data_IF_119525072535
#
_entry.id   IF_119525072535
#
_cell.length_a   1.000
_cell.length_b   1.000
_cell.length_c   1.000
_cell.angle_alpha   90.00
_cell.angle_beta   90.00
_cell.angle_gamma   90.00
#
_symmetry.space_group_name_H-M   'P 1'
#
loop_
_entity.id
_entity.type
_entity.pdbx_description
1 polymer ?
2 polymer ?
3 polymer ?
4 non-polymer ?
5 non-polymer ?
6 non-polymer ?
7 water ?
#
loop_
_entity_poly.entity_id
_entity_poly.type
_entity_poly.pdbx_seq_one_letter_code
_entity_poly.pdbx_strand_id
2 'polydeoxyribonucleotide' '(DC)(DG)(DC)(DT)(DA)(DG)(DT)(DC)(DG)(DT)(DC)(DA)(DT)' ?
3 'polydeoxyribonucleotide' '(DC)(DG)(DA)(DC)(DT)(DA)(DG)(DC)(DG)' ?
#
# COMPACT_ATOMS: atom_id res chain seq x y z
N UNK A 2 -3.24 2.41 -5.76
CA UNK A 2 -4.40 1.54 -5.79
C UNK A 2 -4.87 1.36 -7.23
N UNK A 3 -5.37 0.18 -7.57
CA UNK A 3 -5.92 -0.02 -8.92
C UNK A 3 -7.39 0.33 -8.90
N UNK A 4 -7.74 1.46 -9.51
CA UNK A 4 -9.12 1.94 -9.55
C UNK A 4 -10.10 0.85 -9.99
N UNK A 5 -10.99 0.45 -9.09
CA UNK A 5 -12.05 -0.47 -9.46
C UNK A 5 -11.68 -1.94 -9.45
N UNK A 6 -10.41 -2.24 -9.14
CA UNK A 6 -9.94 -3.63 -9.10
C UNK A 6 -10.79 -4.50 -8.17
N UNK A 7 -11.13 -3.97 -6.99
CA UNK A 7 -11.89 -4.74 -6.02
C UNK A 7 -13.26 -5.19 -6.59
N UNK A 8 -13.95 -4.33 -7.32
CA UNK A 8 -15.21 -4.73 -7.97
C UNK A 8 -14.97 -5.69 -9.12
N UNK A 9 -13.86 -5.48 -9.81
CA UNK A 9 -13.57 -6.21 -11.04
C UNK A 9 -13.27 -7.67 -10.75
N UNK A 10 -12.70 -7.96 -9.59
CA UNK A 10 -12.38 -9.34 -9.26
C UNK A 10 -13.19 -9.83 -8.05
N UNK A 11 -14.33 -9.20 -7.85
CA UNK A 11 -15.19 -9.46 -6.73
C UNK A 11 -15.61 -10.94 -6.57
N UNK A 12 -15.68 -11.70 -7.66
CA UNK A 12 -16.08 -13.11 -7.54
C UNK A 12 -15.03 -13.95 -6.85
N UNK A 13 -13.82 -13.44 -6.69
CA UNK A 13 -12.77 -14.20 -6.01
C UNK A 13 -12.82 -13.91 -4.52
N UNK A 14 -13.68 -12.99 -4.11
CA UNK A 14 -13.68 -12.58 -2.72
C UNK A 14 -14.64 -13.42 -1.92
N UNK A 15 -14.28 -13.60 -0.65
CA UNK A 15 -15.04 -14.45 0.22
C UNK A 15 -15.19 -13.76 1.57
N UNK A 16 -16.43 -13.53 2.03
CA UNK A 16 -16.65 -13.01 3.38
C UNK A 16 -16.03 -13.94 4.40
N UNK A 17 -15.36 -13.39 5.40
CA UNK A 17 -14.78 -14.21 6.44
C UNK A 17 -14.85 -13.51 7.78
N UNK A 18 -14.51 -14.25 8.82
CA UNK A 18 -14.19 -13.63 10.09
C UNK A 18 -12.73 -13.94 10.45
N UNK A 19 -12.01 -12.98 11.06
CA UNK A 19 -10.57 -13.16 11.30
C UNK A 19 -10.21 -14.24 12.29
N UNK A 20 -11.19 -14.80 13.01
CA UNK A 20 -10.88 -15.93 13.89
C UNK A 20 -10.34 -17.10 13.06
N UNK A 21 -10.62 -17.05 11.76
CA UNK A 21 -10.05 -17.95 10.78
C UNK A 21 -8.52 -18.07 10.92
N UNK A 22 -7.86 -16.98 11.32
CA UNK A 22 -6.39 -16.94 11.45
C UNK A 22 -5.90 -16.99 12.89
N UNK A 23 -6.76 -17.41 13.81
CA UNK A 23 -6.39 -17.68 15.18
C UNK A 23 -5.12 -18.53 15.26
N UNK A 24 -4.16 -18.05 16.05
CA UNK A 24 -2.92 -18.78 16.27
C UNK A 24 -1.95 -18.59 15.14
N UNK A 25 -2.27 -17.67 14.23
CA UNK A 25 -1.40 -17.38 13.10
C UNK A 25 -1.03 -15.90 13.13
N UNK A 26 -0.14 -15.51 12.21
CA UNK A 26 0.40 -14.18 12.17
C UNK A 26 -0.18 -13.40 10.99
N UNK A 27 -0.60 -12.18 11.27
CA UNK A 27 -1.20 -11.31 10.28
C UNK A 27 -0.50 -9.94 10.32
N UNK A 28 -0.04 -9.47 9.16
CA UNK A 28 0.55 -8.13 9.08
C UNK A 28 -0.51 -7.12 8.64
N UNK A 29 -0.45 -5.93 9.22
CA UNK A 29 -1.44 -4.88 8.96
C UNK A 29 -0.88 -3.68 8.20
N UNK A 30 -1.63 -3.21 7.21
CA UNK A 30 -1.39 -1.93 6.55
C UNK A 30 -1.91 -0.79 7.43
N UNK A 31 -1.15 -0.45 8.47
CA UNK A 31 -1.63 0.44 9.55
C UNK A 31 -2.08 1.86 9.13
N UNK A 32 -1.60 2.38 8.01
CA UNK A 32 -2.07 3.70 7.58
C UNK A 32 -3.57 3.77 7.25
N UNK A 33 -4.19 2.63 6.95
CA UNK A 33 -5.64 2.61 6.77
C UNK A 33 -6.35 2.97 8.09
N UNK A 34 -5.93 2.31 9.17
CA UNK A 34 -6.51 2.60 10.48
C UNK A 34 -6.18 4.02 10.91
N UNK A 35 -4.90 4.39 10.83
CA UNK A 35 -4.47 5.76 11.08
C UNK A 35 -5.32 6.83 10.40
N UNK A 36 -5.57 6.66 9.11
CA UNK A 36 -6.35 7.63 8.37
C UNK A 36 -7.78 7.67 8.93
N UNK A 37 -8.42 6.50 9.00
CA UNK A 37 -9.79 6.45 9.56
C UNK A 37 -9.90 7.06 10.96
N UNK A 38 -8.92 6.76 11.81
CA UNK A 38 -8.88 7.29 13.16
C UNK A 38 -8.65 8.78 13.25
N UNK A 39 -7.83 9.31 12.34
CA UNK A 39 -7.47 10.72 12.34
C UNK A 39 -8.65 11.58 11.88
N UNK A 40 -9.47 11.00 11.00
CA UNK A 40 -10.73 11.65 10.62
C UNK A 40 -11.63 12.02 11.84
N UNK A 41 -11.73 11.11 12.81
CA UNK A 41 -12.54 11.34 14.00
C UNK A 41 -12.08 12.58 14.81
N UNK A 42 -10.81 12.94 14.72
CA UNK A 42 -10.32 14.11 15.45
C UNK A 42 -9.73 15.14 14.51
N UNK A 43 -10.32 15.29 13.33
CA UNK A 43 -9.77 16.14 12.29
C UNK A 43 -9.70 17.61 12.69
N UNK A 44 -10.70 18.08 13.42
CA UNK A 44 -10.78 19.50 13.79
C UNK A 44 -9.53 19.88 14.57
N UNK A 45 -9.26 19.09 15.61
CA UNK A 45 -8.13 19.34 16.46
C UNK A 45 -6.80 19.17 15.70
N UNK A 46 -6.74 18.20 14.80
CA UNK A 46 -5.50 18.03 14.03
C UNK A 46 -5.24 19.20 13.06
N UNK A 47 -6.29 19.74 12.46
CA UNK A 47 -6.19 20.83 11.52
C UNK A 47 -5.83 22.12 12.24
N UNK A 48 -6.38 22.28 13.45
CA UNK A 48 -6.14 23.48 14.27
C UNK A 48 -4.83 23.39 15.05
N UNK A 49 -4.15 22.25 14.96
CA UNK A 49 -2.88 22.08 15.63
C UNK A 49 -2.98 21.73 17.11
N UNK A 50 -4.20 21.57 17.62
CA UNK A 50 -4.39 21.18 19.01
C UNK A 50 -4.00 19.71 19.20
N UNK A 51 -3.50 19.38 20.39
CA UNK A 51 -3.05 18.01 20.69
C UNK A 51 -4.20 17.00 20.71
N UNK A 52 -3.91 15.82 20.20
CA UNK A 52 -4.87 14.73 20.16
C UNK A 52 -4.15 13.40 20.10
N UNK A 53 -4.74 12.39 20.72
CA UNK A 53 -4.26 11.02 20.57
C UNK A 53 -5.45 10.06 20.38
N UNK A 54 -6.57 10.58 19.91
CA UNK A 54 -7.75 9.76 19.66
C UNK A 54 -7.48 8.61 18.68
N UNK A 55 -6.71 8.94 17.64
CA UNK A 55 -6.41 7.97 16.57
C UNK A 55 -5.64 6.75 17.10
N UNK A 56 -4.92 6.96 18.20
CA UNK A 56 -4.23 5.88 18.90
C UNK A 56 -5.24 4.88 19.45
N UNK A 57 -6.26 5.38 20.15
CA UNK A 57 -7.31 4.54 20.70
C UNK A 57 -8.03 3.81 19.56
N UNK A 58 -8.27 4.53 18.48
CA UNK A 58 -8.95 3.95 17.31
C UNK A 58 -8.21 2.72 16.81
N UNK A 59 -6.93 2.90 16.46
CA UNK A 59 -6.11 1.79 15.99
C UNK A 59 -6.05 0.67 17.03
N UNK A 60 -6.01 1.06 18.30
CA UNK A 60 -5.82 0.09 19.38
C UNK A 60 -7.03 -0.78 19.63
N UNK A 61 -8.23 -0.30 19.32
CA UNK A 61 -9.39 -1.18 19.45
C UNK A 61 -9.30 -2.29 18.40
N UNK A 62 -8.79 -1.97 17.22
CA UNK A 62 -8.56 -2.99 16.20
C UNK A 62 -7.50 -3.99 16.64
N UNK A 63 -6.37 -3.48 17.13
CA UNK A 63 -5.29 -4.36 17.57
C UNK A 63 -5.77 -5.28 18.69
N UNK A 64 -6.48 -4.73 19.65
CA UNK A 64 -7.01 -5.51 20.77
C UNK A 64 -8.03 -6.53 20.29
N UNK A 65 -8.83 -6.15 19.31
CA UNK A 65 -9.79 -7.09 18.73
C UNK A 65 -9.02 -8.27 18.15
N UNK A 66 -7.99 -7.98 17.37
CA UNK A 66 -7.18 -9.05 16.81
C UNK A 66 -6.62 -9.95 17.90
N UNK A 67 -6.09 -9.36 18.97
CA UNK A 67 -5.50 -10.16 20.05
C UNK A 67 -6.53 -11.04 20.75
N UNK A 68 -7.74 -10.54 20.92
CA UNK A 68 -8.80 -11.31 21.58
C UNK A 68 -9.08 -12.66 20.89
N UNK A 69 -8.75 -12.73 19.60
CA UNK A 69 -8.98 -13.93 18.84
C UNK A 69 -7.72 -14.72 18.59
N UNK A 70 -6.73 -14.52 19.43
CA UNK A 70 -5.46 -15.22 19.32
C UNK A 70 -4.63 -14.90 18.08
N UNK A 71 -4.87 -13.75 17.47
CA UNK A 71 -4.11 -13.33 16.29
C UNK A 71 -2.81 -12.60 16.68
N UNK A 72 -1.72 -12.88 15.97
CA UNK A 72 -0.49 -12.11 16.14
C UNK A 72 -0.37 -11.02 15.07
N UNK A 73 -0.72 -9.78 15.44
CA UNK A 73 -0.65 -8.70 14.46
C UNK A 73 0.78 -8.13 14.37
N UNK A 74 1.20 -7.78 13.17
CA UNK A 74 2.43 -7.02 12.98
C UNK A 74 2.03 -5.73 12.27
N UNK A 75 2.14 -4.61 12.96
CA UNK A 75 1.77 -3.34 12.38
C UNK A 75 2.89 -2.85 11.48
N UNK A 76 2.58 -2.59 10.20
CA UNK A 76 3.57 -2.08 9.25
C UNK A 76 3.22 -0.63 8.89
N UNK A 77 4.24 0.19 8.67
CA UNK A 77 4.06 1.62 8.40
C UNK A 77 4.83 2.05 7.17
N UNK A 78 4.31 3.03 6.45
CA UNK A 78 5.05 3.62 5.34
C UNK A 78 6.26 4.41 5.87
N UNK A 79 7.35 4.36 5.10
CA UNK A 79 8.63 4.94 5.49
C UNK A 79 9.03 6.12 4.63
N UNK A 80 10.15 6.02 3.93
CA UNK A 80 10.56 7.13 3.08
C UNK A 80 9.75 7.17 1.81
N UNK A 81 9.66 8.36 1.23
CA UNK A 81 8.87 8.57 0.04
C UNK A 81 9.54 7.89 -1.15
N UNK A 82 8.72 7.24 -1.96
CA UNK A 82 9.21 6.54 -3.14
C UNK A 82 9.14 7.47 -4.35
N UNK A 83 10.24 7.60 -5.10
CA UNK A 83 10.25 8.48 -6.27
C UNK A 83 9.16 8.15 -7.28
N UNK A 84 9.00 6.86 -7.57
CA UNK A 84 7.93 6.36 -8.45
C UNK A 84 6.54 6.89 -8.05
N UNK A 85 6.33 7.15 -6.77
CA UNK A 85 5.04 7.62 -6.27
C UNK A 85 4.97 9.13 -6.01
N UNK A 86 6.11 9.83 -6.13
CA UNK A 86 6.18 11.22 -5.66
C UNK A 86 5.08 12.10 -6.23
N UNK A 87 4.93 12.07 -7.54
CA UNK A 87 3.88 12.80 -8.22
C UNK A 87 2.50 12.61 -7.55
N UNK A 88 2.07 11.35 -7.40
CA UNK A 88 0.76 11.07 -6.81
C UNK A 88 0.68 11.69 -5.41
N UNK A 89 1.77 11.55 -4.68
CA UNK A 89 1.84 12.10 -3.33
C UNK A 89 1.71 13.61 -3.35
N UNK A 90 2.40 14.26 -4.28
CA UNK A 90 2.31 15.71 -4.36
C UNK A 90 0.85 16.11 -4.57
N UNK A 91 0.16 15.33 -5.40
CA UNK A 91 -1.21 15.69 -5.75
C UNK A 91 -2.07 15.65 -4.50
N UNK A 92 -1.83 14.63 -3.68
CA UNK A 92 -2.58 14.51 -2.45
C UNK A 92 -2.31 15.71 -1.57
N UNK A 93 -1.04 16.07 -1.47
CA UNK A 93 -0.66 17.19 -0.63
C UNK A 93 -1.41 18.40 -1.11
N UNK A 94 -1.48 18.58 -2.44
CA UNK A 94 -2.08 19.79 -2.97
C UNK A 94 -3.53 19.85 -2.49
N UNK A 95 -4.25 18.74 -2.67
CA UNK A 95 -5.65 18.69 -2.29
C UNK A 95 -5.80 19.03 -0.82
N UNK A 96 -4.94 18.42 0.00
CA UNK A 96 -5.03 18.61 1.43
C UNK A 96 -4.81 20.07 1.76
N UNK A 97 -3.79 20.66 1.13
CA UNK A 97 -3.48 22.06 1.36
C UNK A 97 -4.73 22.89 1.14
N UNK A 98 -5.42 22.62 0.03
CA UNK A 98 -6.59 23.42 -0.31
C UNK A 98 -7.64 23.26 0.78
N UNK A 99 -7.90 22.01 1.13
CA UNK A 99 -8.94 21.71 2.10
C UNK A 99 -8.59 22.29 3.47
N UNK A 100 -7.34 22.66 3.67
CA UNK A 100 -6.98 23.31 4.91
C UNK A 100 -7.41 24.78 4.84
N UNK A 101 -6.98 25.46 3.77
CA UNK A 101 -7.23 26.90 3.62
C UNK A 101 -8.73 27.17 3.59
N UNK A 102 -9.41 26.53 2.64
CA UNK A 102 -10.85 26.65 2.51
C UNK A 102 -11.54 26.28 3.82
N UNK A 103 -10.91 25.40 4.59
CA UNK A 103 -11.43 25.04 5.90
C UNK A 103 -11.37 26.24 6.82
N UNK A 104 -10.17 26.78 7.00
CA UNK A 104 -9.93 27.90 7.91
C UNK A 104 -10.75 29.10 7.47
N UNK A 105 -10.78 29.32 6.16
CA UNK A 105 -11.60 30.35 5.56
C UNK A 105 -13.03 30.24 6.08
N UNK A 106 -13.58 29.04 6.03
CA UNK A 106 -14.97 28.84 6.45
C UNK A 106 -15.16 29.09 7.94
N UNK A 107 -14.09 28.94 8.72
CA UNK A 107 -14.17 29.21 10.15
C UNK A 107 -14.22 30.71 10.41
N UNK A 108 -13.79 31.49 9.43
CA UNK A 108 -13.84 32.94 9.53
C UNK A 108 -15.09 33.47 8.82
N UNK A 109 -15.95 32.56 8.38
CA UNK A 109 -17.22 32.93 7.79
C UNK A 109 -18.37 32.33 8.59
N UNK A 110 -18.05 31.82 9.78
CA UNK A 110 -19.06 31.29 10.67
C UNK A 110 -19.43 29.84 10.40
N UNK A 111 -19.43 29.46 9.12
CA UNK A 111 -19.84 28.13 8.70
C UNK A 111 -18.87 27.05 9.19
N UNK A 112 -19.33 26.26 10.16
CA UNK A 112 -18.50 25.21 10.75
C UNK A 112 -18.84 23.83 10.19
N UNK A 113 -20.07 23.68 9.70
CA UNK A 113 -20.51 22.41 9.11
C UNK A 113 -19.67 22.06 7.91
N UNK A 114 -19.48 23.03 7.02
CA UNK A 114 -18.65 22.84 5.83
C UNK A 114 -17.16 22.85 6.18
N UNK A 115 -16.81 23.65 7.19
CA UNK A 115 -15.43 23.75 7.64
C UNK A 115 -14.90 22.39 8.14
N UNK A 116 -15.75 21.65 8.85
CA UNK A 116 -15.39 20.31 9.32
C UNK A 116 -15.29 19.32 8.18
N UNK A 117 -16.16 19.49 7.18
CA UNK A 117 -16.12 18.65 5.99
C UNK A 117 -14.83 18.92 5.19
N UNK A 118 -14.27 20.10 5.35
CA UNK A 118 -12.99 20.42 4.73
C UNK A 118 -11.84 19.90 5.57
N UNK A 119 -11.97 20.00 6.88
CA UNK A 119 -10.93 19.54 7.79
C UNK A 119 -10.75 18.04 7.71
N UNK A 120 -11.84 17.33 7.46
CA UNK A 120 -11.78 15.89 7.36
C UNK A 120 -11.03 15.47 6.09
N UNK A 121 -10.98 16.36 5.09
CA UNK A 121 -10.34 16.05 3.83
C UNK A 121 -8.94 16.66 3.69
N UNK A 122 -8.38 17.12 4.81
CA UNK A 122 -7.10 17.82 4.76
C UNK A 122 -6.09 17.20 5.71
N UNK A 123 -6.49 16.14 6.39
CA UNK A 123 -5.62 15.53 7.39
C UNK A 123 -4.38 14.94 6.73
N UNK A 124 -3.23 15.22 7.33
CA UNK A 124 -2.01 14.60 6.89
C UNK A 124 -1.46 13.73 8.00
N UNK A 125 -1.18 12.47 7.68
CA UNK A 125 -0.73 11.52 8.68
C UNK A 125 0.75 11.63 8.87
N UNK A 126 1.16 12.11 10.04
CA UNK A 126 2.56 12.40 10.27
C UNK A 126 3.26 11.19 10.83
N UNK A 127 4.58 11.24 10.86
CA UNK A 127 5.36 10.15 11.40
C UNK A 127 5.31 10.16 12.90
N UNK A 128 5.13 11.33 13.49
CA UNK A 128 5.01 11.43 14.93
C UNK A 128 3.76 10.68 15.39
N UNK A 129 2.66 10.83 14.64
CA UNK A 129 1.40 10.15 14.94
C UNK A 129 1.56 8.63 14.84
N UNK A 130 2.19 8.20 13.75
CA UNK A 130 2.54 6.80 13.56
C UNK A 130 3.32 6.31 14.76
N UNK A 131 4.35 7.06 15.16
CA UNK A 131 5.20 6.60 16.25
C UNK A 131 4.40 6.49 17.55
N UNK A 132 3.44 7.38 17.75
CA UNK A 132 2.55 7.26 18.91
C UNK A 132 1.81 5.92 18.88
N UNK A 133 1.25 5.58 17.71
CA UNK A 133 0.65 4.24 17.55
C UNK A 133 1.63 3.10 17.84
N UNK A 134 2.87 3.25 17.38
CA UNK A 134 3.92 2.26 17.62
C UNK A 134 4.20 2.05 19.10
N UNK A 135 4.37 3.14 19.85
CA UNK A 135 4.60 3.00 21.29
C UNK A 135 3.39 2.34 21.95
N UNK A 136 2.18 2.81 21.64
CA UNK A 136 0.96 2.21 22.19
C UNK A 136 0.91 0.71 21.94
N UNK A 137 1.26 0.30 20.72
CA UNK A 137 1.23 -1.10 20.32
C UNK A 137 2.26 -1.91 21.08
N UNK A 138 3.47 -1.38 21.15
CA UNK A 138 4.53 -2.07 21.87
C UNK A 138 4.23 -2.21 23.36
N UNK A 139 3.43 -1.28 23.91
CA UNK A 139 3.00 -1.42 25.29
C UNK A 139 2.09 -2.66 25.47
N UNK A 140 1.59 -3.22 24.36
CA UNK A 140 0.79 -4.45 24.42
C UNK A 140 1.53 -5.67 23.87
N UNK A 141 2.83 -5.57 23.61
CA UNK A 141 3.59 -6.71 23.12
C UNK A 141 3.45 -6.99 21.62
N UNK A 142 2.97 -5.99 20.89
CA UNK A 142 2.74 -6.13 19.46
C UNK A 142 3.88 -5.58 18.63
N UNK A 143 4.42 -6.41 17.73
CA UNK A 143 5.51 -6.03 16.83
C UNK A 143 5.10 -4.95 15.83
N UNK A 144 5.97 -3.97 15.62
CA UNK A 144 5.78 -2.95 14.59
C UNK A 144 7.00 -2.86 13.69
N UNK A 145 6.78 -2.48 12.42
CA UNK A 145 7.83 -2.43 11.43
C UNK A 145 7.65 -1.24 10.48
N UNK A 146 8.59 -0.30 10.45
CA UNK A 146 8.50 0.79 9.48
C UNK A 146 9.18 0.34 8.19
N UNK A 147 8.41 0.27 7.11
CA UNK A 147 8.95 -0.07 5.81
C UNK A 147 9.99 0.96 5.36
N UNK A 148 10.99 0.53 4.58
CA UNK A 148 11.91 1.54 4.04
C UNK A 148 11.16 2.47 3.09
N UNK A 149 10.27 1.91 2.28
CA UNK A 149 9.46 2.71 1.38
C UNK A 149 7.98 2.44 1.60
N UNK A 150 7.23 2.06 0.56
CA UNK A 150 5.80 1.78 0.76
C UNK A 150 5.59 0.56 1.63
N UNK A 151 4.61 0.63 2.51
CA UNK A 151 4.25 -0.56 3.30
C UNK A 151 3.72 -1.69 2.40
N UNK A 152 3.11 -1.34 1.28
CA UNK A 152 2.56 -2.32 0.33
C UNK A 152 3.56 -3.42 0.06
N UNK A 153 4.77 -3.00 -0.33
CA UNK A 153 5.84 -3.93 -0.70
C UNK A 153 6.31 -4.73 0.49
N UNK A 154 6.46 -4.06 1.64
CA UNK A 154 6.92 -4.68 2.89
C UNK A 154 5.94 -5.79 3.30
N UNK A 155 4.65 -5.49 3.19
CA UNK A 155 3.56 -6.41 3.49
C UNK A 155 3.62 -7.61 2.55
N UNK A 156 3.74 -7.33 1.26
CA UNK A 156 3.84 -8.38 0.25
C UNK A 156 5.01 -9.28 0.57
N UNK A 157 6.14 -8.69 0.93
CA UNK A 157 7.34 -9.46 1.27
C UNK A 157 7.08 -10.34 2.47
N UNK A 158 6.49 -9.78 3.53
CA UNK A 158 6.25 -10.54 4.75
C UNK A 158 5.36 -11.73 4.41
N UNK A 159 4.42 -11.51 3.51
CA UNK A 159 3.47 -12.53 3.11
C UNK A 159 4.14 -13.64 2.28
N UNK A 160 4.87 -13.24 1.25
CA UNK A 160 5.59 -14.16 0.38
C UNK A 160 6.68 -14.93 1.09
N UNK A 161 7.24 -14.36 2.15
CA UNK A 161 8.30 -15.03 2.89
C UNK A 161 7.74 -16.05 3.87
N UNK A 162 6.42 -16.05 4.03
CA UNK A 162 5.80 -16.96 4.99
C UNK A 162 5.93 -16.47 6.43
N UNK A 163 6.30 -15.20 6.58
CA UNK A 163 6.41 -14.55 7.87
C UNK A 163 5.01 -14.22 8.40
N UNK A 164 4.12 -13.81 7.51
CA UNK A 164 2.70 -13.68 7.88
C UNK A 164 1.81 -14.46 6.90
N UNK A 165 0.62 -14.81 7.35
CA UNK A 165 -0.25 -15.68 6.56
C UNK A 165 -1.26 -14.86 5.80
N UNK A 166 -1.44 -13.61 6.20
CA UNK A 166 -2.42 -12.75 5.54
C UNK A 166 -2.09 -11.30 5.78
N UNK A 167 -2.51 -10.43 4.86
CA UNK A 167 -2.36 -8.99 5.01
C UNK A 167 -3.71 -8.31 5.25
N UNK A 168 -3.80 -7.49 6.28
CA UNK A 168 -4.99 -6.65 6.43
C UNK A 168 -4.77 -5.25 5.85
N UNK A 169 -5.59 -4.86 4.89
CA UNK A 169 -5.45 -3.61 4.17
C UNK A 169 -6.77 -3.24 3.49
N UNK A 170 -6.89 -1.97 3.12
CA UNK A 170 -7.99 -1.49 2.29
C UNK A 170 -7.61 -1.45 0.81
N UNK A 171 -6.35 -1.76 0.53
CA UNK A 171 -5.70 -1.42 -0.73
C UNK A 171 -5.49 -2.65 -1.62
N UNK A 172 -6.02 -2.54 -2.84
CA UNK A 172 -6.06 -3.61 -3.85
C UNK A 172 -4.71 -3.91 -4.48
N UNK A 173 -3.88 -2.87 -4.56
CA UNK A 173 -2.47 -2.95 -4.92
C UNK A 173 -1.76 -4.17 -4.40
N UNK A 174 -2.12 -4.61 -3.19
CA UNK A 174 -1.37 -5.66 -2.52
C UNK A 174 -1.42 -6.93 -3.39
N UNK A 175 -2.48 -7.09 -4.18
CA UNK A 175 -2.57 -8.23 -5.06
C UNK A 175 -1.63 -8.09 -6.25
N UNK A 176 -1.45 -6.86 -6.73
CA UNK A 176 -0.53 -6.63 -7.84
C UNK A 176 0.94 -6.85 -7.42
N UNK A 177 1.21 -6.72 -6.13
CA UNK A 177 2.54 -7.00 -5.56
C UNK A 177 2.74 -8.50 -5.34
N UNK A 178 1.70 -9.29 -5.57
CA UNK A 178 1.81 -10.74 -5.46
C UNK A 178 1.57 -11.26 -4.06
N UNK A 179 0.77 -10.55 -3.28
CA UNK A 179 0.28 -11.09 -2.01
C UNK A 179 -0.45 -12.41 -2.22
N UNK A 180 -0.35 -13.31 -1.24
CA UNK A 180 -1.05 -14.60 -1.22
C UNK A 180 -2.48 -14.39 -0.75
N UNK A 181 -2.64 -13.84 0.45
CA UNK A 181 -3.94 -13.61 1.06
C UNK A 181 -4.12 -12.19 1.54
N UNK A 182 -5.24 -11.59 1.17
CA UNK A 182 -5.56 -10.22 1.58
C UNK A 182 -6.95 -10.04 2.17
N UNK A 183 -7.02 -9.35 3.32
CA UNK A 183 -8.25 -9.14 4.04
C UNK A 183 -8.69 -7.68 3.96
N UNK A 184 -9.70 -7.40 3.17
CA UNK A 184 -10.21 -6.05 2.99
C UNK A 184 -11.49 -5.78 3.73
N UNK A 185 -11.82 -4.51 3.90
CA UNK A 185 -13.09 -4.08 4.48
C UNK A 185 -13.31 -4.62 5.90
N UNK A 186 -12.23 -4.97 6.60
CA UNK A 186 -12.39 -5.53 7.94
C UNK A 186 -12.81 -4.50 8.99
N UNK A 187 -13.93 -4.78 9.67
CA UNK A 187 -14.44 -3.82 10.66
C UNK A 187 -13.92 -4.13 12.06
N UNK A 188 -14.41 -3.37 13.04
CA UNK A 188 -13.92 -3.42 14.40
C UNK A 188 -14.27 -4.74 15.10
N UNK A 189 -15.15 -5.53 14.47
CA UNK A 189 -15.60 -6.80 15.05
C UNK A 189 -14.87 -8.02 14.50
N UNK A 190 -14.21 -7.85 13.36
CA UNK A 190 -13.43 -8.92 12.75
C UNK A 190 -14.01 -9.41 11.43
N UNK A 191 -15.06 -8.76 10.97
CA UNK A 191 -15.71 -9.16 9.71
C UNK A 191 -15.05 -8.47 8.51
N UNK A 192 -14.60 -9.24 7.54
CA UNK A 192 -13.95 -8.69 6.36
C UNK A 192 -14.16 -9.51 5.09
N UNK A 193 -13.51 -9.11 4.01
CA UNK A 193 -13.51 -9.84 2.74
C UNK A 193 -12.13 -10.36 2.41
N UNK A 194 -12.01 -11.65 2.15
CA UNK A 194 -10.72 -12.16 1.77
C UNK A 194 -10.63 -12.46 0.27
N UNK A 195 -9.50 -12.09 -0.31
CA UNK A 195 -9.15 -12.51 -1.65
C UNK A 195 -7.81 -13.26 -1.63
N UNK A 196 -7.84 -14.52 -2.06
CA UNK A 196 -6.64 -15.31 -2.26
C UNK A 196 -6.14 -15.15 -3.70
N UNK A 197 -4.81 -15.10 -3.85
CA UNK A 197 -4.20 -15.04 -5.18
C UNK A 197 -4.55 -16.28 -6.02
N UNK A 198 -4.59 -17.43 -5.35
CA UNK A 198 -4.87 -18.70 -6.02
C UNK A 198 -6.30 -18.78 -6.55
N UNK A 199 -7.19 -17.94 -6.01
CA UNK A 199 -8.60 -18.01 -6.35
C UNK A 199 -9.05 -16.92 -7.33
N UNK A 200 -8.09 -16.23 -7.95
CA UNK A 200 -8.39 -15.23 -8.97
C UNK A 200 -9.01 -15.88 -10.23
N UNK A 201 -8.79 -17.17 -10.40
CA UNK A 201 -9.46 -17.94 -11.42
C UNK A 201 -10.96 -18.05 -11.22
N UNK A 202 -11.46 -17.68 -10.04
CA UNK A 202 -12.90 -17.67 -9.80
C UNK A 202 -13.54 -16.44 -10.44
N UNK A 203 -12.74 -15.67 -11.18
CA UNK A 203 -13.24 -14.48 -11.88
C UNK A 203 -13.21 -14.76 -13.35
N UNK A 204 -14.39 -15.08 -13.91
CA UNK A 204 -14.50 -15.48 -15.31
C UNK A 204 -14.10 -14.31 -16.18
N UNK A 205 -14.32 -13.11 -15.67
CA UNK A 205 -13.99 -11.89 -16.39
C UNK A 205 -12.49 -11.75 -16.68
N UNK A 206 -11.66 -12.44 -15.91
CA UNK A 206 -10.22 -12.35 -16.08
C UNK A 206 -9.72 -13.20 -17.24
N UNK A 207 -10.41 -14.31 -17.54
CA UNK A 207 -9.90 -15.22 -18.54
C UNK A 207 -8.64 -15.89 -18.00
N UNK A 208 -7.60 -15.96 -18.82
CA UNK A 208 -6.33 -16.56 -18.41
C UNK A 208 -5.38 -15.54 -17.70
N UNK A 209 -5.85 -14.32 -17.51
CA UNK A 209 -5.09 -13.31 -16.80
C UNK A 209 -5.22 -13.48 -15.29
N UNK A 210 -4.86 -14.66 -14.81
CA UNK A 210 -4.84 -14.89 -13.38
C UNK A 210 -3.44 -15.24 -12.93
N UNK A 211 -2.47 -15.38 -13.85
CA UNK A 211 -1.09 -15.57 -13.40
C UNK A 211 -0.55 -14.26 -12.82
N UNK A 212 0.51 -14.36 -12.02
CA UNK A 212 1.02 -13.21 -11.29
C UNK A 212 1.52 -12.12 -12.26
N UNK A 213 2.33 -12.53 -13.23
CA UNK A 213 2.89 -11.65 -14.25
C UNK A 213 1.81 -10.90 -15.08
N UNK A 214 0.85 -11.65 -15.62
CA UNK A 214 -0.14 -11.04 -16.49
C UNK A 214 -1.10 -10.15 -15.69
N UNK A 215 -1.41 -10.60 -14.48
CA UNK A 215 -2.24 -9.81 -13.56
C UNK A 215 -1.55 -8.47 -13.30
N UNK A 216 -0.25 -8.51 -13.00
CA UNK A 216 0.52 -7.29 -12.75
C UNK A 216 0.53 -6.35 -13.95
N UNK A 217 0.79 -6.91 -15.14
CA UNK A 217 0.72 -6.12 -16.35
C UNK A 217 -0.62 -5.42 -16.52
N UNK A 218 -1.70 -6.16 -16.27
CA UNK A 218 -3.04 -5.63 -16.38
C UNK A 218 -3.25 -4.47 -15.42
N UNK A 219 -2.78 -4.63 -14.19
CA UNK A 219 -2.97 -3.60 -13.17
C UNK A 219 -2.24 -2.35 -13.57
N UNK A 220 -1.02 -2.50 -14.06
CA UNK A 220 -0.25 -1.35 -14.51
C UNK A 220 -0.96 -0.67 -15.69
N UNK A 221 -1.42 -1.46 -16.66
CA UNK A 221 -2.09 -0.92 -17.83
C UNK A 221 -3.40 -0.21 -17.47
N UNK A 222 -4.07 -0.65 -16.43
CA UNK A 222 -5.31 0.02 -16.07
C UNK A 222 -5.01 1.42 -15.52
N UNK A 223 -3.81 1.61 -14.99
CA UNK A 223 -3.48 2.86 -14.35
C UNK A 223 -3.28 2.67 -12.86
N UNK A 224 -2.07 2.99 -12.41
CA UNK A 224 -1.66 2.81 -11.03
C UNK A 224 -0.91 4.04 -10.54
N UNK A 225 -0.50 4.01 -9.28
CA UNK A 225 0.24 5.10 -8.65
C UNK A 225 1.54 5.44 -9.38
N UNK A 226 2.12 4.46 -10.08
CA UNK A 226 3.43 4.65 -10.69
C UNK A 226 3.32 5.06 -12.14
N UNK A 227 2.14 4.86 -12.73
CA UNK A 227 1.95 5.22 -14.12
C UNK A 227 0.48 5.33 -14.47
N UNK A 228 0.15 6.46 -15.05
CA UNK A 228 -1.19 6.78 -15.48
C UNK A 228 -1.52 6.00 -16.72
N UNK A 229 -2.79 5.64 -16.89
CA UNK A 229 -3.18 4.83 -18.03
C UNK A 229 -3.12 5.67 -19.29
N UNK A 230 -3.19 5.01 -20.44
CA UNK A 230 -3.41 5.72 -21.69
C UNK A 230 -4.84 6.23 -21.67
N UNK A 231 -5.14 7.23 -22.50
CA UNK A 231 -6.49 7.79 -22.58
C UNK A 231 -7.52 6.72 -22.96
N UNK A 232 -8.43 6.43 -22.04
CA UNK A 232 -9.53 5.51 -22.31
C UNK A 232 -9.23 4.06 -22.01
N UNK A 233 -8.19 3.80 -21.22
CA UNK A 233 -7.85 2.43 -20.87
C UNK A 233 -8.02 2.20 -19.37
N UNK A 234 -8.84 1.22 -19.03
CA UNK A 234 -9.01 0.81 -17.66
C UNK A 234 -8.84 -0.70 -17.56
N UNK A 235 -9.32 -1.28 -16.47
CA UNK A 235 -9.18 -2.71 -16.24
C UNK A 235 -9.77 -3.58 -17.33
N UNK A 236 -10.98 -3.23 -17.79
CA UNK A 236 -11.66 -4.04 -18.79
C UNK A 236 -10.82 -4.16 -20.06
N UNK A 237 -10.48 -3.00 -20.63
CA UNK A 237 -9.64 -2.95 -21.83
C UNK A 237 -8.26 -3.60 -21.67
N UNK A 238 -7.65 -3.40 -20.50
CA UNK A 238 -6.31 -3.90 -20.26
C UNK A 238 -6.33 -5.42 -20.21
N UNK A 239 -7.25 -5.91 -19.39
CA UNK A 239 -7.55 -7.33 -19.29
C UNK A 239 -7.77 -7.94 -20.68
N UNK A 240 -8.69 -7.36 -21.45
CA UNK A 240 -8.97 -7.82 -22.81
C UNK A 240 -7.70 -7.92 -23.67
N UNK A 241 -6.88 -6.87 -23.62
CA UNK A 241 -5.61 -6.82 -24.34
C UNK A 241 -4.69 -7.98 -23.98
N UNK A 242 -4.57 -8.27 -22.67
CA UNK A 242 -3.74 -9.37 -22.24
C UNK A 242 -4.37 -10.75 -22.53
N UNK A 243 -5.68 -10.80 -22.70
CA UNK A 243 -6.33 -12.04 -23.05
C UNK A 243 -6.03 -12.39 -24.51
N UNK A 244 -6.31 -11.43 -25.40
CA UNK A 244 -6.08 -11.63 -26.82
C UNK A 244 -4.59 -11.72 -27.14
N UNK A 245 -3.75 -11.22 -26.24
CA UNK A 245 -2.32 -11.24 -26.44
C UNK A 245 -1.78 -12.65 -26.50
N UNK A 246 -1.11 -12.96 -27.61
CA UNK A 246 -0.54 -14.28 -27.81
C UNK A 246 0.98 -14.20 -27.82
N UNK A 247 1.51 -12.99 -27.76
CA UNK A 247 2.95 -12.76 -27.72
C UNK A 247 3.47 -12.62 -26.28
N UNK A 248 4.58 -13.30 -25.97
CA UNK A 248 5.16 -13.31 -24.62
C UNK A 248 5.80 -11.97 -24.24
N UNK A 249 6.29 -11.23 -25.22
CA UNK A 249 6.92 -9.95 -24.95
C UNK A 249 5.89 -8.82 -24.84
N UNK A 250 5.80 -8.25 -23.64
CA UNK A 250 4.77 -7.28 -23.30
C UNK A 250 4.93 -5.94 -24.04
N UNK A 251 6.17 -5.57 -24.37
CA UNK A 251 6.41 -4.32 -25.09
C UNK A 251 5.74 -4.31 -26.47
N UNK A 252 5.85 -5.41 -27.21
CA UNK A 252 5.28 -5.47 -28.56
C UNK A 252 3.75 -5.43 -28.49
N UNK A 253 3.22 -6.11 -27.48
CA UNK A 253 1.81 -6.05 -27.14
C UNK A 253 1.34 -4.61 -26.96
N UNK A 254 2.04 -3.88 -26.09
CA UNK A 254 1.66 -2.51 -25.78
C UNK A 254 1.81 -1.62 -27.02
N UNK A 255 2.75 -1.96 -27.90
CA UNK A 255 2.87 -1.26 -29.16
C UNK A 255 1.73 -1.58 -30.12
N UNK A 256 1.06 -2.71 -29.92
CA UNK A 256 -0.08 -3.06 -30.78
C UNK A 256 -1.42 -2.94 -30.05
N UNK A 257 -1.39 -2.25 -28.92
CA UNK A 257 -2.58 -2.15 -28.07
C UNK A 257 -3.78 -1.59 -28.84
N UNK A 258 -3.51 -0.71 -29.80
CA UNK A 258 -4.58 -0.15 -30.61
C UNK A 258 -5.17 -1.22 -31.49
N UNK A 259 -4.34 -2.14 -31.96
CA UNK A 259 -4.79 -3.19 -32.84
C UNK A 259 -5.65 -4.19 -32.06
N UNK A 260 -5.24 -4.48 -30.83
CA UNK A 260 -5.99 -5.43 -30.01
C UNK A 260 -7.39 -4.94 -29.62
N UNK A 261 -7.58 -3.62 -29.56
CA UNK A 261 -8.86 -3.06 -29.11
C UNK A 261 -9.64 -2.40 -30.24
N UNK A 262 -9.14 -2.51 -31.46
CA UNK A 262 -9.75 -1.88 -32.63
C UNK A 262 -9.94 -0.38 -32.39
N UNK A 263 -8.92 0.27 -31.84
CA UNK A 263 -8.96 1.71 -31.59
C UNK A 263 -7.72 2.40 -32.16
N UNK A 264 -7.75 3.72 -32.20
CA UNK A 264 -6.63 4.48 -32.71
C UNK A 264 -5.81 5.08 -31.57
N UNK A 265 -5.17 4.21 -30.79
CA UNK A 265 -4.46 4.64 -29.58
C UNK A 265 -3.04 5.09 -29.86
N UNK A 266 -2.76 6.35 -29.58
CA UNK A 266 -1.43 6.89 -29.69
C UNK A 266 -0.63 6.51 -28.45
N UNK A 267 0.42 5.73 -28.64
CA UNK A 267 1.26 5.28 -27.54
C UNK A 267 2.60 6.02 -27.54
N UNK A 268 2.80 6.95 -26.60
CA UNK A 268 4.08 7.68 -26.54
C UNK A 268 5.27 6.75 -26.28
N UNK A 269 6.45 7.10 -26.77
CA UNK A 269 7.62 6.25 -26.63
C UNK A 269 8.04 6.17 -25.17
N UNK A 270 7.74 7.22 -24.43
CA UNK A 270 8.04 7.26 -23.01
C UNK A 270 7.10 6.35 -22.24
N UNK A 271 5.89 6.11 -22.76
CA UNK A 271 4.94 5.28 -22.05
C UNK A 271 5.53 3.91 -21.79
N UNK A 272 6.32 3.43 -22.75
CA UNK A 272 6.97 2.13 -22.64
C UNK A 272 7.93 2.10 -21.48
N UNK A 273 8.83 3.07 -21.46
CA UNK A 273 9.84 3.14 -20.42
C UNK A 273 9.22 3.31 -19.05
N UNK A 274 8.11 4.04 -19.00
CA UNK A 274 7.38 4.23 -17.76
C UNK A 274 6.66 2.96 -17.33
N UNK A 275 6.30 2.13 -18.30
CA UNK A 275 5.65 0.86 -18.02
C UNK A 275 6.68 -0.07 -17.42
N UNK A 276 7.85 -0.13 -18.07
CA UNK A 276 8.99 -0.89 -17.56
C UNK A 276 9.32 -0.42 -16.15
N UNK A 277 9.16 0.89 -15.92
CA UNK A 277 9.54 1.48 -14.65
C UNK A 277 8.58 0.97 -13.59
N UNK A 278 7.30 1.08 -13.91
CA UNK A 278 6.24 0.68 -12.99
C UNK A 278 6.31 -0.81 -12.69
N UNK A 279 6.56 -1.61 -13.72
CA UNK A 279 6.74 -3.05 -13.56
C UNK A 279 7.85 -3.32 -12.56
N UNK A 280 8.98 -2.67 -12.80
CA UNK A 280 10.16 -2.83 -11.97
C UNK A 280 9.92 -2.38 -10.54
N UNK A 281 8.99 -1.46 -10.37
CA UNK A 281 8.73 -0.91 -9.05
C UNK A 281 7.88 -1.90 -8.25
N UNK A 282 6.90 -2.52 -8.94
CA UNK A 282 6.12 -3.61 -8.34
C UNK A 282 7.01 -4.80 -8.01
N UNK A 283 8.01 -5.05 -8.84
CA UNK A 283 8.86 -6.23 -8.67
C UNK A 283 9.98 -6.05 -7.63
N UNK A 284 10.66 -4.91 -7.69
CA UNK A 284 11.98 -4.76 -7.09
C UNK A 284 12.05 -3.69 -5.99
N UNK A 285 10.93 -3.15 -5.56
CA UNK A 285 10.93 -2.12 -4.54
C UNK A 285 11.56 -2.66 -3.27
N UNK A 286 12.41 -1.84 -2.65
CA UNK A 286 13.17 -2.29 -1.50
C UNK A 286 12.29 -2.52 -0.29
N UNK A 287 12.65 -3.53 0.48
CA UNK A 287 11.92 -3.89 1.67
C UNK A 287 12.97 -4.27 2.66
N UNK A 288 12.55 -4.48 3.90
CA UNK A 288 13.48 -4.80 4.95
C UNK A 288 13.21 -6.21 5.47
N UNK A 289 14.21 -7.07 5.34
CA UNK A 289 14.15 -8.42 5.90
C UNK A 289 14.36 -8.31 7.40
N UNK A 290 13.31 -8.54 8.20
CA UNK A 290 13.46 -8.35 9.66
C UNK A 290 14.31 -9.44 10.31
N UNK A 291 14.56 -10.52 9.60
CA UNK A 291 15.25 -11.67 10.16
C UNK A 291 16.73 -11.58 9.93
N UNK A 292 17.09 -11.21 8.71
CA UNK A 292 18.49 -10.99 8.36
C UNK A 292 18.88 -9.55 8.65
N UNK A 293 17.89 -8.72 8.93
CA UNK A 293 18.07 -7.31 9.24
C UNK A 293 18.88 -6.60 8.16
N UNK A 294 18.34 -6.59 6.95
CA UNK A 294 18.96 -5.89 5.85
C UNK A 294 17.94 -5.54 4.74
N UNK A 295 18.35 -4.61 3.88
CA UNK A 295 17.52 -4.14 2.78
C UNK A 295 17.63 -5.06 1.59
N UNK A 296 16.49 -5.37 0.99
CA UNK A 296 16.44 -6.30 -0.14
C UNK A 296 15.35 -5.88 -1.12
N UNK A 297 15.49 -6.25 -2.40
CA UNK A 297 14.35 -5.95 -3.24
C UNK A 297 13.23 -6.95 -2.91
N UNK A 298 11.99 -6.57 -3.16
CA UNK A 298 10.86 -7.46 -2.89
C UNK A 298 11.06 -8.83 -3.59
N UNK A 299 11.51 -8.84 -4.84
CA UNK A 299 11.91 -10.08 -5.50
C UNK A 299 13.35 -9.99 -5.97
N UNK A 300 14.06 -11.11 -5.98
CA UNK A 300 15.45 -11.15 -6.42
C UNK A 300 15.57 -10.67 -7.86
N UNK A 301 16.62 -9.90 -8.12
CA UNK A 301 16.87 -9.36 -9.45
C UNK A 301 17.01 -10.48 -10.51
N UNK A 302 16.33 -10.31 -11.63
CA UNK A 302 16.42 -11.27 -12.73
C UNK A 302 17.65 -10.96 -13.57
N UNK A 303 17.91 -11.76 -14.59
CA UNK A 303 19.06 -11.54 -15.44
C UNK A 303 18.78 -10.39 -16.41
N UNK A 304 17.51 -10.03 -16.55
CA UNK A 304 17.09 -9.01 -17.51
C UNK A 304 16.98 -7.61 -16.90
N UNK A 305 17.35 -7.48 -15.63
CA UNK A 305 17.28 -6.18 -14.98
C UNK A 305 18.63 -5.77 -14.38
N UNK A 306 19.05 -4.56 -14.71
CA UNK A 306 20.25 -3.96 -14.14
C UNK A 306 19.85 -3.07 -12.97
N UNK A 307 20.19 -3.50 -11.74
CA UNK A 307 19.78 -2.86 -10.47
C UNK A 307 20.26 -1.41 -10.32
N UNK A 308 21.25 -1.02 -11.10
CA UNK A 308 21.75 0.35 -11.07
C UNK A 308 20.69 1.29 -11.62
N UNK A 309 19.86 0.79 -12.53
CA UNK A 309 18.84 1.62 -13.16
C UNK A 309 17.60 1.77 -12.30
N UNK A 310 17.60 1.15 -11.12
CA UNK A 310 16.37 1.01 -10.32
C UNK A 310 16.28 1.96 -9.12
N UNK A 311 16.80 3.17 -9.27
CA UNK A 311 16.74 4.18 -8.21
C UNK A 311 15.32 4.62 -7.92
N UNK A 312 14.46 4.57 -8.95
CA UNK A 312 13.06 4.95 -8.74
C UNK A 312 12.33 3.98 -7.80
N UNK A 313 12.88 2.77 -7.65
CA UNK A 313 12.28 1.76 -6.79
C UNK A 313 12.79 1.84 -5.36
N UNK A 314 13.55 2.89 -5.04
CA UNK A 314 14.06 3.07 -3.70
C UNK A 314 15.58 2.96 -3.63
N UNK A 315 16.20 3.91 -2.93
CA UNK A 315 17.63 3.96 -2.77
C UNK A 315 18.04 3.06 -1.62
N UNK A 316 19.15 2.35 -1.77
CA UNK A 316 19.75 1.60 -0.68
C UNK A 316 20.41 2.52 0.36
N UNK A 317 20.24 2.18 1.63
CA UNK A 317 21.00 2.83 2.71
C UNK A 317 21.66 1.72 3.53
N UNK A 318 22.66 2.09 4.35
CA UNK A 318 23.36 1.12 5.18
C UNK A 318 22.35 0.32 6.01
N UNK A 319 22.60 -0.96 6.19
CA UNK A 319 21.64 -1.80 6.91
C UNK A 319 21.36 -1.33 8.33
N UNK A 320 22.34 -0.70 8.97
CA UNK A 320 22.17 -0.28 10.37
C UNK A 320 21.16 0.85 10.46
N UNK A 321 21.24 1.77 9.50
CA UNK A 321 20.26 2.84 9.31
C UNK A 321 18.86 2.28 8.99
N UNK A 322 18.82 1.34 8.05
CA UNK A 322 17.55 0.69 7.67
C UNK A 322 16.89 0.05 8.90
N UNK A 323 17.71 -0.59 9.71
CA UNK A 323 17.23 -1.20 10.94
C UNK A 323 16.68 -0.17 11.91
N UNK A 324 17.38 0.94 12.09
CA UNK A 324 16.87 1.97 13.01
C UNK A 324 15.59 2.61 12.48
N UNK A 325 15.45 2.70 11.17
CA UNK A 325 14.20 3.17 10.56
C UNK A 325 13.08 2.14 10.79
N UNK A 326 13.38 0.86 10.59
CA UNK A 326 12.39 -0.21 10.74
C UNK A 326 11.90 -0.29 12.17
N UNK A 327 12.79 -0.09 13.11
CA UNK A 327 12.39 -0.09 14.51
C UNK A 327 11.54 1.12 14.87
N UNK A 328 11.53 2.14 14.02
CA UNK A 328 10.81 3.36 14.29
C UNK A 328 11.66 4.27 15.18
N UNK A 329 12.92 3.93 15.33
CA UNK A 329 13.82 4.78 16.13
C UNK A 329 14.26 6.03 15.38
N UNK A 330 14.46 5.90 14.07
CA UNK A 330 14.96 7.02 13.30
C UNK A 330 13.85 7.76 12.58
N UNK A 331 13.74 9.06 12.88
CA UNK A 331 12.83 9.96 12.19
C UNK A 331 13.11 9.97 10.69
N UNK A 332 12.07 9.71 9.92
CA UNK A 332 12.21 9.62 8.46
C UNK A 332 12.80 10.89 7.83
N UNK A 333 12.38 12.05 8.32
CA UNK A 333 12.71 13.32 7.68
C UNK A 333 14.11 13.80 8.05
N UNK A 334 14.36 13.88 9.35
CA UNK A 334 15.59 14.43 9.89
C UNK A 334 16.70 13.40 10.02
N UNK A 335 16.29 12.13 10.01
CA UNK A 335 17.23 11.02 10.15
C UNK A 335 17.86 11.04 11.52
N UNK A 336 17.27 11.81 12.42
CA UNK A 336 17.72 11.84 13.81
C UNK A 336 17.00 10.78 14.64
N UNK A 337 17.68 10.31 15.68
CA UNK A 337 17.16 9.31 16.60
C UNK A 337 16.15 9.86 17.60
N UNK A 338 14.89 9.46 17.47
CA UNK A 338 13.83 9.98 18.35
C UNK A 338 13.38 8.97 19.41
N UNK A 339 13.97 7.78 19.42
CA UNK A 339 13.57 6.71 20.35
C UNK A 339 14.72 5.74 20.52
N UNK A 340 14.66 4.87 21.53
CA UNK A 340 15.75 3.94 21.79
C UNK A 340 15.32 2.48 22.00
N UNK A 341 14.37 2.01 21.21
CA UNK A 341 13.86 0.65 21.39
C UNK A 341 14.87 -0.44 20.98
N UNK A 342 15.18 -1.34 21.90
CA UNK A 342 16.07 -2.46 21.59
C UNK A 342 15.38 -3.78 21.84
N UNK A 343 15.01 -4.50 20.76
CA UNK A 343 14.24 -5.74 20.86
C UNK A 343 15.10 -6.91 21.33
N UNK A 344 16.41 -6.78 21.20
CA UNK A 344 17.33 -7.84 21.60
C UNK A 344 17.24 -8.11 23.10
N UNK A 345 17.23 -7.05 23.90
CA UNK A 345 17.14 -7.19 25.35
C UNK A 345 15.81 -7.80 25.79
N UNK A 355 9.70 -11.09 16.23
CA UNK A 355 9.75 -10.76 14.82
C UNK A 355 11.19 -10.59 14.33
N UNK A 356 12.08 -10.25 15.26
CA UNK A 356 13.48 -9.98 14.94
C UNK A 356 14.42 -11.06 15.50
#
# INVERSE_FOLDING_TARGET
MGIQGLLQFIKEASEPIHVRKYKGQVVAVDTYCWLHKGAIACAEKLAKGEPTDRYVGFCMKFVNMLLSHGIKPILVFDGCTLPSKKEVERSRRERRQANLLKGKQLLREGKVSEARECFTRSINITHAMAHKVIKAARSQGVDCLVAPYEADAQLAYLNKAGIVQAIITEDSDLLAFGCKKVILKMDQFGNGLEIDQARLGMCRQLGDVFTEEKFRYMCILSGCAYLSSLRGIGLAKACKVLRLANNPDIVKVIKKIGHYLKMNITVPEDYINGFIRANNTFLYQLVFDPIKRKLIPLNAYEDDVDPETLSYAGQYVDDSIALQIALGNKDINTFEQIDDYNPDTAMPAHSRENLYFQ
#
